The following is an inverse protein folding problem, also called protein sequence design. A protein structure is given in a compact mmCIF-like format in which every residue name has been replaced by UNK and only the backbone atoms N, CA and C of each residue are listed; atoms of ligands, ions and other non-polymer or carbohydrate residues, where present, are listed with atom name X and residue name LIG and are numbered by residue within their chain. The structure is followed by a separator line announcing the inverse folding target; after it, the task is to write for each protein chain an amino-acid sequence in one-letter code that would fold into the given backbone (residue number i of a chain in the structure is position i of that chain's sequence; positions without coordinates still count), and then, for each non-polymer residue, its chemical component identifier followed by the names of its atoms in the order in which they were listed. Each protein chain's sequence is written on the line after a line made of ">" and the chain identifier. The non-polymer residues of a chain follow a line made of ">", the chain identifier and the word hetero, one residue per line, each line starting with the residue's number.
data_IF_568676815434
#
_entry.id   IF_568676815434
#
_cell.length_a   1.000
_cell.length_b   1.000
_cell.length_c   1.000
_cell.angle_alpha   90.00
_cell.angle_beta   90.00
_cell.angle_gamma   90.00
#
_symmetry.space_group_name_H-M   'P 1'
#
loop_
_entity.id
_entity.type
_entity.pdbx_description
1 polymer ?
#
# COMPACT_ATOMS: atom_id res chain seq x y z
N UNK A 1 -7.38 -1.98 2.14
CA UNK A 1 -7.87 -0.98 1.13
C UNK A 1 -6.24 -0.91 0.44
N UNK A 2 -6.72 -0.08 -1.04
CA UNK A 2 -5.55 -0.38 -2.06
C UNK A 2 -5.48 1.60 -2.20
N UNK A 3 -3.72 1.80 -2.41
CA UNK A 3 -3.64 2.99 -2.91
C UNK A 3 -3.30 3.33 -4.57
N UNK A 4 -2.88 1.80 -4.60
CA UNK A 4 -2.17 1.38 -5.91
C UNK A 4 -1.62 2.71 -6.65
N UNK A 5 -0.91 3.93 -6.01
CA UNK A 5 -0.06 4.73 -6.60
C UNK A 5 1.38 5.17 -6.13
N UNK A 6 2.28 5.79 -6.47
CA UNK A 6 3.13 5.94 -6.21
C UNK A 6 3.66 7.46 -6.04
N UNK A 7 2.27 8.64 -5.47
CA UNK A 7 2.46 9.60 -5.66
C UNK A 7 1.98 10.08 -4.28
N UNK A 8 2.45 11.34 -3.27
CA UNK A 8 1.96 11.17 -2.07
C UNK A 8 0.74 11.72 -2.09
N UNK A 9 0.31 12.30 -3.11
CA UNK A 9 -1.31 13.36 -2.88
C UNK A 9 -2.49 12.04 -3.35
N UNK A 10 -1.61 11.12 -3.54
CA UNK A 10 -2.51 9.48 -3.59
C UNK A 10 -3.00 8.79 -1.72
N UNK A 11 -2.11 9.49 -1.01
CA UNK A 11 -1.55 9.09 0.38
C UNK A 11 -3.00 8.88 0.97
N UNK A 12 -3.47 7.79 1.55
CA UNK A 12 -4.81 7.22 2.39
C UNK A 12 -5.62 8.51 3.67
N UNK A 13 -4.03 8.88 4.10
CA UNK A 13 -4.38 10.34 4.81
C UNK A 13 -4.64 11.74 4.26
N UNK A 14 -4.15 12.11 2.88
CA UNK A 14 -4.69 12.52 2.37
C UNK A 14 -6.02 12.97 1.46
N UNK A 15 -6.41 11.40 1.18
CA UNK A 15 -7.42 11.23 0.73
C UNK A 15 -9.05 11.57 1.76
N UNK A 16 -8.66 11.31 2.69
CA UNK A 16 -9.53 11.80 4.24
C UNK A 16 -9.82 12.79 4.23
N UNK A 17 -8.97 14.04 4.18
CA UNK A 17 -8.44 15.49 3.65
C UNK A 17 -9.23 16.17 2.61
N UNK A 18 -9.81 15.39 1.44
CA UNK A 18 -9.84 15.60 -0.02
C UNK A 18 -11.68 14.97 0.30
N UNK A 19 -11.44 13.84 -1.17
CA UNK A 19 -12.63 13.32 -1.42
C UNK A 19 -12.37 11.84 -0.87
N UNK A 20 -12.65 11.60 0.40
CA UNK A 20 -12.94 10.57 0.57
C UNK A 20 -13.53 9.19 0.07
N UNK A 21 -14.26 9.59 -0.58
CA UNK A 21 -15.09 8.43 -1.77
C UNK A 21 -14.53 8.20 -3.07
N UNK A 22 -13.94 8.91 -3.37
CA UNK A 22 -13.02 8.81 -4.86
C UNK A 22 -12.51 7.31 -4.89
N UNK A 23 -12.69 6.98 -6.26
CA UNK A 23 -11.91 5.45 -6.17
C UNK A 23 -10.74 5.41 -5.73
N UNK A 24 -9.91 4.11 -5.05
CA UNK A 24 -8.64 4.39 -4.94
C UNK A 24 -8.29 5.15 -2.97
N UNK A 25 -9.29 5.83 -2.90
CA UNK A 25 -9.58 6.57 -1.47
C UNK A 25 -10.14 5.49 -0.44
N UNK A 26 -10.06 5.48 1.07
CA UNK A 26 -10.34 5.09 2.00
C UNK A 26 -12.11 4.60 1.79
N UNK A 27 -12.41 5.75 1.52
CA UNK A 27 -14.09 4.91 2.08
C UNK A 27 -15.00 4.83 0.29
N UNK A 28 -13.97 4.76 -0.12
CA UNK A 28 -14.45 4.70 -2.02
C UNK A 28 -14.82 3.32 -2.31
N UNK A 29 -14.49 2.22 -1.42
CA UNK A 29 -14.27 0.58 -1.41
C UNK A 29 -15.52 0.20 -0.70
N UNK A 30 -16.24 0.57 0.37
CA UNK A 30 -17.43 1.07 1.46
C UNK A 30 -17.43 0.25 2.45
N UNK A 31 -15.22 -0.42 2.75
CA UNK A 31 -14.75 -1.30 3.45
C UNK A 31 -14.69 -0.75 4.99
N UNK A 32 -14.41 0.48 4.88
CA UNK A 32 -14.34 1.37 6.04
C UNK A 32 -15.33 1.70 6.47
N UNK A 33 -16.51 2.24 6.19
CA UNK A 33 -17.83 1.92 6.93
C UNK A 33 -18.39 1.06 7.05
N UNK A 34 -18.27 -0.24 6.73
CA UNK A 34 -18.75 -1.75 7.33
C UNK A 34 -17.55 -2.02 8.69
N UNK A 35 -16.91 -1.58 8.42
CA UNK A 35 -16.26 -2.02 10.00
C UNK A 35 -16.25 -1.23 11.03
N UNK A 36 -17.09 0.10 10.96
CA UNK A 36 -16.92 1.04 11.48
C UNK A 36 -18.68 0.89 12.37
N UNK A 37 -19.38 0.22 11.46
CA UNK A 37 -20.90 -0.13 11.71
C UNK A 37 -20.66 -1.35 12.67
N UNK A 38 -19.56 -1.68 13.23
CA UNK A 38 -19.42 -3.14 14.08
C UNK A 38 -18.93 -2.91 15.33
N UNK A 39 -18.63 -1.02 15.47
CA UNK A 39 -18.40 -0.80 16.77
C UNK A 39 -16.80 -0.76 16.77
N UNK A 40 -15.84 -1.48 15.76
CA UNK A 40 -14.74 -1.70 15.86
C UNK A 40 -14.05 -0.04 15.82
N UNK A 41 -13.00 0.32 16.37
CA UNK A 41 -11.89 1.26 15.70
C UNK A 41 -10.97 0.73 14.78
N UNK A 42 -11.16 1.78 13.58
CA UNK A 42 -10.51 0.95 12.30
C UNK A 42 -9.15 2.48 12.29
N UNK A 43 -8.44 1.33 11.83
CA UNK A 43 -7.01 2.09 11.50
C UNK A 43 -7.07 2.35 10.00
N UNK A 44 -6.52 3.29 9.35
CA UNK A 44 -6.04 2.93 8.23
C UNK A 44 -4.85 3.67 7.67
N UNK A 45 -3.60 3.19 7.54
CA UNK A 45 -2.41 3.40 7.14
C UNK A 45 -1.81 3.58 6.27
N UNK A 46 -1.18 5.02 5.66
CA UNK A 46 -0.47 5.08 4.50
C UNK A 46 0.63 4.44 4.69
N UNK A 47 0.50 3.44 3.73
CA UNK A 47 1.33 2.01 3.62
C UNK A 47 2.20 2.16 2.94
N UNK A 48 2.36 3.28 1.75
CA UNK A 48 3.28 3.96 1.38
C UNK A 48 4.53 4.51 1.47
N UNK A 49 3.76 4.63 2.69
CA UNK A 49 5.05 5.65 3.14
C UNK A 49 5.48 6.67 3.00
N UNK A 50 6.38 7.61 3.44
CA UNK A 50 7.42 8.75 3.08
C UNK A 50 7.31 8.87 1.88
N UNK A 51 7.71 7.52 1.06
CA UNK A 51 7.90 7.74 -0.34
C UNK A 51 7.23 6.75 -0.82
N UNK A 52 6.14 6.91 -0.86
CA UNK A 52 4.67 6.23 -1.58
C UNK A 52 5.40 5.17 -2.85
N UNK A 53 5.48 3.96 -1.56
CA UNK A 53 6.48 2.66 -2.13
C UNK A 53 5.25 2.14 -2.84
N UNK A 54 4.29 1.97 -3.84
CA UNK A 54 3.81 0.93 -3.69
C UNK A 54 4.26 -0.30 -4.32
N UNK A 55 3.80 -1.27 -4.39
CA UNK A 55 4.38 -2.71 -4.48
C UNK A 55 5.51 -3.22 -3.46
N UNK A 56 6.63 -1.79 -2.89
CA UNK A 56 7.59 -2.50 -1.95
C UNK A 56 6.70 -3.16 -0.37
N UNK A 57 6.52 -4.61 -0.51
CA UNK A 57 6.00 -5.17 0.49
C UNK A 57 6.46 -5.16 1.64
N UNK A 58 7.85 -5.29 2.07
CA UNK A 58 8.32 -5.08 3.45
C UNK A 58 7.95 -3.53 4.27
N UNK A 59 8.27 -2.42 3.35
CA UNK A 59 7.98 -1.37 3.60
C UNK A 59 6.50 -1.00 3.75
N UNK A 60 5.55 -1.79 3.21
CA UNK A 60 4.06 -1.40 3.84
C UNK A 60 3.64 -2.18 5.17
N UNK A 61 4.37 -3.80 4.60
CA UNK A 61 3.71 -4.24 5.98
C UNK A 61 4.54 -3.89 7.28
N UNK A 62 5.96 -2.91 7.54
CA UNK A 62 6.42 -2.30 8.79
C UNK A 62 5.37 -1.54 8.98
N UNK A 63 4.81 -0.28 8.26
CA UNK A 63 3.84 0.85 8.12
C UNK A 63 2.71 -0.05 8.88
N UNK A 64 1.98 -1.04 9.01
CA UNK A 64 1.36 -1.51 9.27
C UNK A 64 1.02 -1.40 10.35
N UNK A 65 1.92 -2.89 10.79
CA UNK A 65 2.33 -3.31 12.49
C UNK A 65 2.57 -2.18 13.04
N UNK A 66 3.61 -1.28 12.41
CA UNK A 66 3.63 0.43 13.37
C UNK A 66 2.72 1.20 13.45
N UNK A 67 1.48 1.33 12.33
CA UNK A 67 0.63 1.83 12.68
C UNK A 67 -0.70 0.88 13.63
N UNK A 68 -0.69 -0.21 14.29
CA UNK A 68 -1.10 -0.63 15.20
C UNK A 68 -0.69 0.01 16.33
N UNK A 69 0.65 -0.13 16.72
CA UNK A 69 1.11 0.21 17.52
C UNK A 69 0.90 1.65 17.76
N UNK A 70 1.00 2.39 17.04
CA UNK A 70 0.37 3.90 17.16
C UNK A 70 -0.49 4.24 17.35
N UNK A 71 -1.68 3.24 17.10
CA UNK A 71 -3.14 3.60 17.26
C UNK A 71 -3.13 2.62 18.73
N UNK A 72 -2.70 1.83 19.24
CA UNK A 72 -2.39 1.14 20.80
C UNK A 72 -2.01 2.40 21.78
N UNK A 73 -1.28 3.18 21.37
CA UNK A 73 -0.59 4.19 22.24
C UNK A 73 -1.45 5.53 22.67
N UNK A 74 -1.76 5.83 21.11
CA UNK A 74 -2.25 7.42 20.59
C UNK A 74 -3.69 7.18 21.44
N UNK A 75 -4.31 5.70 21.73
CA UNK A 75 -6.04 5.87 22.35
C UNK A 75 -5.91 5.23 23.36
N UNK A 76 -4.75 4.97 24.20
CA UNK A 76 -4.64 4.36 25.31
C UNK A 76 -5.13 2.74 25.79
N UNK A 77 -5.12 2.15 24.48
CA UNK A 77 -5.58 0.64 24.78
C UNK A 77 -4.65 -0.25 25.25
N UNK A 78 -5.42 -1.17 25.87
CA UNK A 78 -4.67 -2.39 26.07
C UNK A 78 -3.67 -2.93 25.44
N UNK A 79 -2.76 -3.32 26.03
CA UNK A 79 -1.40 -3.38 24.92
C UNK A 79 -1.63 -5.47 24.24
N UNK A 80 -3.14 -5.82 25.00
CA UNK A 80 -3.64 -7.22 24.26
C UNK A 80 -4.85 -6.83 23.38
N UNK A 81 -5.16 -5.70 23.19
CA UNK A 81 -6.32 -5.18 22.22
C UNK A 81 -6.06 -6.44 21.53
N UNK A 82 -7.27 -7.22 20.51
CA UNK A 82 -7.64 -8.02 19.92
C UNK A 82 -7.09 -7.30 18.38
N UNK A 83 -6.58 -7.46 17.12
CA UNK A 83 -6.19 -6.92 16.25
C UNK A 83 -6.95 -7.92 15.27
N UNK A 84 -6.93 -7.21 13.92
CA UNK A 84 -7.76 -7.67 12.54
C UNK A 84 -7.02 -7.01 11.80
N UNK A 85 -7.36 -7.62 10.49
CA UNK A 85 -6.91 -6.41 9.24
C UNK A 85 -7.41 -7.35 8.32
N UNK A 86 -7.99 -6.32 6.75
CA UNK A 86 -8.32 -6.49 5.98
C UNK A 86 -7.75 -5.76 4.68
N UNK A 87 -7.48 -6.64 3.42
CA UNK A 87 -6.45 -5.82 2.24
C UNK A 87 -7.46 -6.62 1.07
N UNK A 88 -7.47 -5.97 -0.11
CA UNK A 88 -7.79 -6.49 -1.43
C UNK A 88 -7.02 -6.61 -2.68
N UNK A 89 -6.52 -6.55 -3.41
CA UNK A 89 -5.92 -5.99 -4.74
C UNK A 89 -4.31 -5.80 -3.79
N UNK A 90 -3.99 -4.59 -4.05
CA UNK A 90 -2.93 -3.86 -3.87
C UNK A 90 -2.71 -3.65 -2.12
N UNK A 91 -4.02 -3.26 -1.89
CA UNK A 91 -4.30 -3.58 -0.43
C UNK A 91 -3.79 -4.89 0.56
N UNK A 92 -3.89 -6.29 -0.45
CA UNK A 92 -3.33 -7.35 0.06
C UNK A 92 -1.81 -8.29 -0.15
N UNK A 93 -0.94 -6.58 -0.67
CA UNK A 93 -0.05 -6.51 -0.41
C UNK A 93 0.53 -6.07 0.83
N UNK A 94 0.02 -5.11 1.04
CA UNK A 94 0.41 -4.99 2.65
C UNK A 94 0.18 -5.64 4.03
N UNK A 95 -1.14 -6.01 3.67
CA UNK A 95 -1.46 -7.03 4.90
C UNK A 95 -1.28 -8.00 4.54
N UNK A 96 -0.84 -8.79 3.46
CA UNK A 96 0.11 -9.86 3.10
C UNK A 96 1.78 -10.22 4.16
N UNK A 97 2.42 -8.87 4.00
CA UNK A 97 3.62 -8.73 4.17
C UNK A 97 3.59 -8.33 5.66
N UNK A 98 2.34 -7.79 6.54
CA UNK A 98 2.34 -7.64 7.85
C UNK A 98 2.24 -8.99 8.58
N UNK A 99 1.68 -9.82 7.96
CA UNK A 99 1.81 -11.18 7.97
C UNK A 99 2.56 -11.78 8.01
N UNK A 100 3.45 -11.53 7.11
CA UNK A 100 4.59 -12.37 6.96
C UNK A 100 5.76 -11.86 7.78
N UNK A 101 5.58 -10.18 8.62
CA UNK A 101 6.34 -9.72 9.28
C UNK A 101 6.52 -9.95 11.01
N UNK A 102 4.83 -10.46 11.10
CA UNK A 102 4.66 -9.98 12.70
C UNK A 102 5.31 -10.67 13.64
N UNK A 103 5.92 -12.15 13.12
CA UNK A 103 6.72 -12.80 14.15
C UNK A 103 7.78 -12.38 14.38
N UNK A 104 8.50 -11.77 13.42
CA UNK A 104 9.84 -11.36 13.33
C UNK A 104 10.39 -9.62 14.15
N UNK A 105 9.06 -9.09 14.03
CA UNK A 105 9.12 -7.83 13.39
C UNK A 105 8.27 -6.85 15.30
N UNK A 106 6.80 -7.50 15.14
CA UNK A 106 6.07 -7.13 16.00
C UNK A 106 5.26 -8.07 16.46
N UNK A 107 5.85 -9.28 17.15
CA UNK A 107 5.81 -10.51 18.42
C UNK A 107 4.28 -10.35 19.40
N UNK A 108 4.69 -9.28 19.66
CA UNK A 108 3.61 -8.57 20.83
C UNK A 108 2.39 -8.07 20.39
N UNK A 109 2.30 -7.60 18.95
CA UNK A 109 0.46 -7.90 18.78
C UNK A 109 -0.05 -8.49 18.80
N UNK A 110 -1.39 -8.55 19.56
CA UNK A 110 -2.44 -9.59 19.78
C UNK A 110 -3.65 -9.71 18.42
N UNK A 111 -2.46 -10.02 17.43
CA UNK A 111 -2.91 -10.07 15.81
C UNK A 111 -3.85 -11.84 15.86
N UNK A 112 -5.26 -11.72 15.54
CA UNK A 112 -6.06 -12.54 15.58
C UNK A 112 -6.31 -13.35 13.93
N UNK A 113 -6.95 -12.21 13.25
CA UNK A 113 -7.44 -11.96 11.48
C UNK A 113 -6.77 -11.42 11.08
N UNK A 114 -6.23 -11.83 10.03
CA UNK A 114 -5.67 -11.04 8.25
C UNK A 114 -6.73 -11.54 7.42
N UNK A 115 -7.21 -10.41 7.10
CA UNK A 115 -8.39 -11.45 5.81
C UNK A 115 -7.79 -10.65 4.31
N UNK A 116 -7.18 -11.38 3.50
CA UNK A 116 -6.77 -10.97 2.21
C UNK A 116 -6.90 -11.68 1.11
N UNK A 117 -7.12 -11.00 0.24
CA UNK A 117 -7.40 -11.49 -1.57
C UNK A 117 -7.37 -10.68 -2.95
N UNK A 118 -7.61 -11.46 -3.77
CA UNK A 118 -7.04 -11.17 -5.20
C UNK A 118 -4.86 -10.47 -4.73
N UNK A 119 -4.29 -11.00 -3.92
CA UNK A 119 -2.96 -10.74 -3.82
C UNK A 119 -2.01 -10.73 -4.88
N UNK A 120 -1.05 -9.79 -4.91
CA UNK A 120 -0.33 -10.07 -5.91
C UNK A 120 0.88 -10.11 -5.12
N UNK A 121 1.20 -11.76 -5.00
CA UNK A 121 2.33 -12.29 -4.02
C UNK A 121 3.42 -12.46 -4.44
N UNK A 122 3.47 -11.96 -5.65
CA UNK A 122 5.08 -12.01 -6.22
C UNK A 122 5.15 -10.60 -7.58
N UNK A 123 5.62 -9.36 -7.11
CA UNK A 123 5.99 -8.28 -7.93
C UNK A 123 6.38 -8.63 -9.40
N UNK A 124 7.10 -9.48 -9.62
CA UNK A 124 8.02 -9.90 -10.88
C UNK A 124 6.74 -10.54 -11.82
N UNK A 125 6.21 -11.46 -11.18
CA UNK A 125 5.06 -12.17 -12.01
C UNK A 125 3.52 -11.61 -12.08
N UNK A 126 3.33 -10.54 -11.66
CA UNK A 126 2.35 -9.28 -11.63
C UNK A 126 2.69 -8.37 -12.39
N UNK A 127 4.19 -7.70 -12.39
CA UNK A 127 4.87 -7.20 -13.82
C UNK A 127 3.97 -7.72 -15.12
N UNK A 128 4.69 -8.87 -14.95
CA UNK A 128 4.40 -9.86 -16.75
C UNK A 128 2.79 -10.06 -17.01
N UNK A 129 2.59 -10.26 -15.98
CA UNK A 129 0.53 -10.38 -16.61
C UNK A 129 0.22 -8.77 -16.98
N UNK A 130 0.68 -7.83 -15.90
CA UNK A 130 0.08 -6.41 -15.90
C UNK A 130 0.20 -5.62 -17.88
N UNK A 131 1.70 -6.33 -18.05
CA UNK A 131 2.42 -5.84 -19.11
C UNK A 131 1.75 -5.35 -20.24
N UNK A 132 1.60 -4.43 -21.48
CA UNK A 132 0.78 -4.55 -22.35
C UNK A 132 -0.30 -5.42 -22.47
N UNK A 133 -1.07 -5.14 -21.28
CA UNK A 133 -2.58 -5.56 -20.94
C UNK A 133 -3.02 -3.93 -20.82
N UNK A 134 -4.94 -4.27 -20.64
CA UNK A 134 -5.37 -2.65 -20.43
C UNK A 134 -5.16 -2.50 -19.03
N UNK A 135 -4.03 -2.55 -18.21
CA UNK A 135 -4.18 -2.66 -16.17
C UNK A 135 -2.51 -2.33 -16.51
N UNK A 136 -2.37 -2.21 -17.62
CA UNK A 136 -0.37 -2.25 -17.53
C UNK A 136 0.40 -0.76 -17.14
N UNK A 137 -0.77 0.16 -16.40
CA UNK A 137 -0.37 1.82 -15.93
C UNK A 137 0.10 1.07 -14.34
N UNK A 138 -0.07 0.17 -13.89
CA UNK A 138 -0.12 -0.73 -12.58
C UNK A 138 1.33 -1.17 -12.47
N UNK A 139 1.74 -1.61 -13.80
CA UNK A 139 3.21 -2.46 -13.88
C UNK A 139 4.18 -0.99 -13.42
N UNK A 140 3.67 0.30 -14.65
CA UNK A 140 4.33 1.53 -14.29
C UNK A 140 4.64 2.00 -12.76
N UNK A 141 3.42 2.22 -12.55
CA UNK A 141 3.31 2.78 -10.79
C UNK A 141 3.87 1.50 -9.78
N UNK A 142 3.88 0.36 -10.07
CA UNK A 142 4.42 -0.55 -9.46
C UNK A 142 6.20 0.03 -9.30
N UNK A 143 6.70 0.21 -11.10
CA UNK A 143 8.02 -0.34 -10.80
C UNK A 143 8.53 1.62 -10.51
N UNK A 144 7.66 2.34 -10.43
CA UNK A 144 8.19 3.76 -9.98
C UNK A 144 8.38 3.66 -8.27
N UNK A 145 7.32 2.76 -7.50
CA UNK A 145 7.74 2.59 -6.38
C UNK A 145 8.79 1.91 -5.74
N UNK A 146 8.77 0.70 -6.70
CA UNK A 146 10.55 0.37 -6.32
C UNK A 146 11.77 0.90 -6.52
N UNK A 147 11.79 2.18 -8.16
CA UNK A 147 12.92 2.58 -8.25
C UNK A 147 12.69 3.61 -7.02
N UNK A 148 11.29 4.26 -6.29
CA UNK A 148 11.87 5.31 -5.33
C UNK A 148 12.92 4.28 -4.19
N UNK A 149 12.34 3.29 -3.99
CA UNK A 149 12.18 3.31 -2.52
C UNK A 149 14.00 2.12 -2.38
N UNK A 150 14.31 1.22 -3.39
CA UNK A 150 15.93 0.71 -3.87
C UNK A 150 16.82 1.71 -4.35
N UNK A 151 17.61 2.06 -3.86
CA UNK A 151 18.65 3.18 -4.72
C UNK A 151 19.31 2.02 -5.68
N UNK A 152 20.03 1.37 -5.06
CA UNK A 152 20.41 0.30 -6.32
C UNK A 152 19.26 0.16 -7.61
N UNK A 153 18.25 -0.09 -7.60
CA UNK A 153 17.50 -0.34 -8.73
C UNK A 153 17.34 1.18 -9.30
N UNK A 154 17.26 2.01 -8.54
CA UNK A 154 17.01 3.65 -9.07
C UNK A 154 18.78 3.60 -9.83
N UNK A 155 19.72 3.82 -9.37
CA UNK A 155 20.91 3.45 -10.18
C UNK A 155 20.98 2.78 -11.38
N UNK A 156 20.49 1.50 -11.38
CA UNK A 156 20.44 0.62 -12.64
C UNK A 156 19.80 0.80 -13.30
N UNK A 157 18.15 1.20 -13.41
CA UNK A 157 17.39 1.83 -14.17
C UNK A 157 17.65 3.07 -14.66
N UNK A 158 18.25 4.08 -14.14
CA UNK A 158 18.88 5.43 -14.95
C UNK A 158 19.64 5.08 -15.89
N UNK A 159 20.53 4.13 -15.71
CA UNK A 159 21.57 3.35 -16.97
C UNK A 159 21.02 2.79 -17.92
N UNK A 160 19.61 2.12 -18.12
CA UNK A 160 19.46 1.54 -19.19
C UNK A 160 18.26 1.97 -19.26
N UNK A 161 17.21 2.56 -18.79
CA UNK A 161 15.92 3.34 -19.00
C UNK A 161 16.28 3.93 -20.35
N UNK A 162 14.92 4.24 -21.22
CA UNK A 162 14.97 5.21 -22.60
C UNK A 162 14.70 6.32 -21.95
N UNK A 163 15.00 7.85 -22.78
CA UNK A 163 13.85 8.80 -21.94
C UNK A 163 12.88 8.71 -21.77
N UNK A 164 11.78 7.76 -22.44
CA UNK A 164 10.67 7.48 -22.52
C UNK A 164 10.36 7.12 -21.18
N UNK A 165 10.65 6.09 -20.71
CA UNK A 165 11.32 4.78 -20.08
C UNK A 165 11.30 6.01 -18.34
N UNK A 166 11.90 7.02 -18.36
CA UNK A 166 12.31 7.84 -17.71
C UNK A 166 11.20 8.80 -17.00
N UNK A 167 10.37 9.38 -18.06
CA UNK A 167 9.34 10.34 -18.08
C UNK A 167 8.11 9.49 -17.62
N UNK A 168 8.14 8.29 -18.19
CA UNK A 168 7.08 6.92 -17.46
C UNK A 168 7.23 7.23 -15.88
N UNK A 169 8.28 6.99 -15.38
CA UNK A 169 8.76 6.58 -13.99
C UNK A 169 7.96 8.18 -13.25
N UNK A 170 8.84 9.33 -13.67
CA UNK A 170 8.03 10.58 -13.28
C UNK A 170 6.66 10.45 -13.36
N UNK A 171 6.18 10.10 -13.89
CA UNK A 171 4.55 10.86 -14.02
C UNK A 171 3.80 9.21 -13.06
N UNK A 172 4.34 8.21 -13.25
CA UNK A 172 4.32 7.30 -12.16
C UNK A 172 4.15 7.75 -10.57
N UNK A 173 5.26 8.61 -10.25
CA UNK A 173 5.39 9.33 -9.07
C UNK A 173 4.38 10.81 -8.90
N UNK A 174 3.43 11.40 -10.25
CA UNK A 174 2.91 12.40 -9.89
C UNK A 174 1.82 11.84 -10.17
N UNK A 175 1.01 10.98 -10.17
CA UNK A 175 -0.38 10.56 -10.51
C UNK A 175 -0.89 9.44 -9.86
N UNK A 176 -2.03 9.77 -9.72
CA UNK A 176 -3.18 8.46 -8.71
C UNK A 176 -3.87 7.71 -9.58
N UNK A 177 -3.49 5.90 -9.35
CA UNK A 177 -4.12 5.06 -9.92
C UNK A 177 -3.44 4.51 -11.35
N UNK A 178 -3.87 3.95 -11.97
CA UNK A 178 -2.72 3.06 -13.34
C UNK A 178 -3.50 3.93 -14.76
N UNK A 179 -4.62 4.80 -14.75
CA UNK A 179 -5.53 5.20 -16.07
C UNK A 179 -4.81 6.41 -15.92
N UNK A 180 -3.81 7.02 -15.73
CA UNK A 180 -3.19 7.98 -15.83
C UNK A 180 -1.80 8.08 -16.00
N UNK A 181 -1.29 6.97 -16.41
CA UNK A 181 0.02 6.60 -17.08
C UNK A 181 0.55 5.69 -18.06
#
# INVERSE_FOLDING_TARGET
>A
MYEDASAPQCAPSYCFNTIPQKLFCPDGDGQLVYFMTKGWIVIVTDFGGKTSSFSVGHQSGYQILDGYRAAIKFLKLSENVVLGGYGYSGGAIGTGWSAALQNDYAPELNIKALAFGGTPSNMTSTFYQLNAGAFAGFAVGGLAGQVASYPELNARFSQIATAKGKAAIITGHSQCGAADI
#
